data_IF_706275916600
#
_entry.id   IF_706275916600
#
_cell.length_a   1.000
_cell.length_b   1.000
_cell.length_c   1.000
_cell.angle_alpha   90.00
_cell.angle_beta   90.00
_cell.angle_gamma   90.00
#
_symmetry.space_group_name_H-M   'P 1'
#
loop_
_entity.id
_entity.type
_entity.pdbx_description
1 polymer ?
#
# COMPACT_ATOMS: atom_id res chain seq x y z
N UNK A 1 -14.44 -34.93 -9.48
CA UNK A 1 -15.18 -35.10 -7.82
C UNK A 1 -13.52 -35.58 -7.21
N UNK A 2 -13.35 -34.34 -6.56
CA UNK A 2 -14.02 -33.56 -5.18
C UNK A 2 -12.51 -34.20 -4.41
N UNK A 3 -11.49 -33.50 -4.18
CA UNK A 3 -11.22 -31.98 -3.64
C UNK A 3 -11.34 -32.48 -2.35
N UNK A 4 -10.01 -31.99 -1.17
CA UNK A 4 -10.21 -31.34 0.27
C UNK A 4 -10.35 -31.89 1.69
N UNK A 5 -9.12 -32.58 1.58
CA UNK A 5 -8.69 -32.57 2.93
C UNK A 5 -8.60 -31.28 3.51
N UNK A 6 -9.65 -30.60 4.61
CA UNK A 6 -9.56 -29.45 5.67
C UNK A 6 -8.41 -29.62 6.06
N UNK A 7 -7.31 -28.38 5.71
CA UNK A 7 -6.56 -27.99 6.97
C UNK A 7 -7.32 -26.61 7.65
N UNK A 8 -7.82 -26.77 8.43
CA UNK A 8 -8.28 -25.62 9.53
C UNK A 8 -6.59 -25.02 10.31
N UNK A 9 -6.05 -23.89 9.62
CA UNK A 9 -5.77 -23.01 10.01
C UNK A 9 -6.38 -21.47 10.84
N UNK A 10 -6.74 -21.88 11.92
CA UNK A 10 -7.50 -21.03 12.66
C UNK A 10 -6.79 -19.60 12.50
N UNK A 11 -7.62 -18.68 12.23
CA UNK A 11 -7.83 -17.37 12.59
C UNK A 11 -7.25 -16.96 13.95
N UNK A 12 -5.43 -16.49 13.22
CA UNK A 12 -4.51 -15.85 14.22
C UNK A 12 -4.82 -14.46 14.03
N UNK A 13 -5.20 -12.93 14.18
CA UNK A 13 -4.91 -11.73 13.57
C UNK A 13 -3.54 -11.52 13.78
N UNK A 14 -2.77 -11.47 12.44
CA UNK A 14 -1.86 -11.06 11.65
C UNK A 14 -1.81 -9.14 11.37
N UNK A 15 -2.24 -8.73 12.32
CA UNK A 15 -2.21 -6.62 11.17
C UNK A 15 -0.87 -7.08 10.62
N UNK A 16 -1.24 -6.93 9.41
CA UNK A 16 -0.15 -6.40 8.51
C UNK A 16 0.48 -4.81 8.93
N UNK A 17 0.88 -4.54 9.78
CA UNK A 17 1.64 -3.15 10.42
C UNK A 17 3.12 -3.72 9.03
N UNK A 18 3.35 -3.16 7.78
CA UNK A 18 4.66 -2.95 7.16
C UNK A 18 4.66 -1.89 6.52
N UNK A 19 5.26 -0.59 6.63
CA UNK A 19 5.40 0.77 5.99
C UNK A 19 6.69 1.47 6.24
N UNK A 20 7.02 0.95 7.88
CA UNK A 20 8.22 1.60 8.35
C UNK A 20 9.83 1.22 7.55
N UNK A 21 9.81 -0.05 7.17
CA UNK A 21 11.15 -0.19 6.52
C UNK A 21 11.36 0.78 5.01
N UNK A 22 10.77 0.94 4.28
CA UNK A 22 10.77 1.26 2.62
C UNK A 22 10.81 2.46 2.73
N UNK A 23 10.21 3.51 3.72
CA UNK A 23 10.29 4.35 4.22
C UNK A 23 11.41 5.36 4.34
N UNK A 24 12.20 4.69 4.95
CA UNK A 24 13.65 5.36 5.24
C UNK A 24 14.60 5.30 3.93
N UNK A 25 14.61 3.84 3.38
CA UNK A 25 15.27 4.20 2.41
C UNK A 25 15.15 4.98 1.20
N UNK A 26 13.73 5.31 1.07
CA UNK A 26 13.18 6.31 0.44
C UNK A 26 13.41 8.00 0.66
N UNK A 27 13.57 7.82 2.40
CA UNK A 27 13.78 9.61 2.85
C UNK A 27 15.58 9.53 2.24
N UNK A 28 16.04 8.91 2.44
CA UNK A 28 17.99 8.85 2.88
C UNK A 28 18.13 8.65 1.23
N UNK A 29 17.47 8.62 0.30
CA UNK A 29 17.52 9.05 -1.33
C UNK A 29 17.34 10.82 -1.88
N UNK A 30 15.96 10.86 -1.05
CA UNK A 30 15.89 11.89 -1.19
C UNK A 30 16.65 13.19 -0.31
N UNK A 31 17.17 12.90 0.75
CA UNK A 31 18.06 14.04 1.49
C UNK A 31 18.99 14.57 0.59
N UNK A 32 19.48 13.46 -0.26
CA UNK A 32 20.88 14.31 -1.30
C UNK A 32 19.87 15.65 -2.74
N UNK A 33 18.88 15.66 -2.61
CA UNK A 33 17.98 16.53 -3.42
C UNK A 33 17.52 17.71 -2.83
N UNK A 34 17.19 18.31 -1.73
CA UNK A 34 16.70 19.00 -0.94
C UNK A 34 17.31 20.43 -0.20
N UNK A 35 18.13 20.47 -0.33
CA UNK A 35 19.29 21.57 0.61
C UNK A 35 18.35 22.98 0.24
N UNK A 36 17.38 23.34 0.80
CA UNK A 36 16.52 24.65 1.46
C UNK A 36 15.07 24.13 1.93
N UNK A 37 15.50 24.05 2.87
CA UNK A 37 14.32 24.89 4.07
C UNK A 37 14.43 24.10 5.58
N UNK A 38 14.36 25.34 6.57
CA UNK A 38 14.71 25.30 7.94
C UNK A 38 13.78 24.76 8.76
N UNK A 39 13.84 24.05 10.15
CA UNK A 39 13.49 23.16 10.67
C UNK A 39 12.35 23.34 11.42
N UNK A 40 11.21 22.00 11.29
CA UNK A 40 9.84 22.15 12.18
C UNK A 40 9.51 20.87 12.44
N UNK A 41 9.98 19.98 13.71
CA UNK A 41 8.85 19.50 14.48
C UNK A 41 8.63 17.80 13.55
N UNK A 42 10.23 16.98 13.83
CA UNK A 42 9.61 15.66 13.04
C UNK A 42 9.52 15.03 14.33
N UNK A 43 8.39 14.67 15.00
CA UNK A 43 7.76 13.36 15.65
C UNK A 43 8.38 12.27 15.44
N UNK A 44 9.34 11.48 16.69
CA UNK A 44 10.13 10.11 16.26
C UNK A 44 9.09 9.17 17.39
N UNK A 45 8.08 8.52 16.47
CA UNK A 45 7.36 7.37 16.85
C UNK A 45 8.47 6.06 17.00
N UNK A 46 9.25 6.07 18.20
CA UNK A 46 9.69 4.75 18.64
C UNK A 46 8.87 3.40 18.68
N UNK A 47 8.41 2.39 17.87
CA UNK A 47 7.95 1.06 18.44
C UNK A 47 9.16 0.12 19.20
N UNK A 48 8.70 -0.04 20.36
CA UNK A 48 9.71 -1.16 21.15
C UNK A 48 9.88 -2.81 20.49
N UNK A 49 9.40 -2.92 19.42
CA UNK A 49 9.76 -4.50 18.53
C UNK A 49 10.68 -3.88 17.44
N UNK A 50 11.11 -3.15 17.28
CA UNK A 50 12.64 -2.99 16.31
C UNK A 50 13.80 -2.74 16.89
N UNK A 51 13.99 -2.80 18.38
CA UNK A 51 14.78 -1.98 19.00
C UNK A 51 16.20 -2.95 19.84
N UNK A 52 16.02 -3.85 19.35
CA UNK A 52 17.62 -5.15 20.09
C UNK A 52 17.84 -5.73 18.65
N UNK A 53 17.52 -6.40 18.16
CA UNK A 53 18.56 -7.31 17.07
C UNK A 53 18.85 -6.69 15.57
N UNK A 54 18.01 -5.97 14.91
CA UNK A 54 18.11 -5.42 13.87
C UNK A 54 18.88 -4.11 13.80
N UNK A 55 19.14 -3.00 15.17
CA UNK A 55 19.91 -2.29 15.28
C UNK A 55 21.42 -2.29 14.83
N UNK A 56 21.78 -3.18 15.51
CA UNK A 56 23.23 -3.78 15.60
C UNK A 56 23.45 -4.32 14.22
N UNK A 57 23.11 -5.00 13.36
CA UNK A 57 23.36 -5.23 11.81
C UNK A 57 23.06 -4.24 11.34
N UNK A 58 22.70 -3.32 11.11
CA UNK A 58 22.23 -2.06 10.65
C UNK A 58 23.44 -1.03 10.47
N UNK A 59 23.85 -0.56 12.18
CA UNK A 59 24.86 0.00 11.97
C UNK A 59 25.71 -0.20 11.54
N UNK A 60 26.62 -1.64 11.86
CA UNK A 60 27.75 -2.29 11.58
C UNK A 60 27.72 -2.25 10.10
N UNK A 61 26.86 -2.37 9.40
CA UNK A 61 26.30 -1.99 8.06
C UNK A 61 27.04 -0.81 7.42
N UNK A 62 26.40 0.00 8.00
CA UNK A 62 26.72 1.88 7.86
C UNK A 62 28.22 1.94 8.02
N UNK A 63 28.93 1.57 9.21
CA UNK A 63 30.17 1.78 9.19
C UNK A 63 31.52 0.89 8.41
N UNK A 64 30.81 0.08 7.75
CA UNK A 64 31.38 -0.79 6.68
C UNK A 64 31.52 -0.17 5.07
N UNK A 65 30.77 1.04 5.11
CA UNK A 65 30.52 1.73 3.68
C UNK A 65 30.12 1.11 2.72
N UNK A 66 29.06 0.63 2.88
CA UNK A 66 28.41 -0.22 1.77
C UNK A 66 28.90 -0.09 0.36
N UNK A 67 29.66 -1.01 0.01
CA UNK A 67 30.36 -1.02 -1.49
C UNK A 67 28.85 -2.23 -1.79
N UNK A 68 27.87 -2.18 -1.74
CA UNK A 68 26.70 -2.90 -2.67
C UNK A 68 26.98 -2.65 -4.24
N UNK A 69 27.50 -3.42 -4.87
CA UNK A 69 27.58 -3.08 -6.43
C UNK A 69 25.62 -3.36 -6.69
N UNK A 70 25.96 -2.81 -7.55
CA UNK A 70 24.06 -2.62 -8.31
C UNK A 70 24.35 -3.96 -8.44
N UNK A 71 22.74 -4.50 -8.16
CA UNK A 71 22.31 -5.69 -8.21
C UNK A 71 23.03 -7.10 -7.48
N UNK A 72 23.38 -6.28 -6.41
CA UNK A 72 23.76 -6.74 -4.92
C UNK A 72 22.06 -7.88 -4.60
N UNK A 73 22.86 -8.94 -4.21
CA UNK A 73 21.45 -9.78 -3.90
C UNK A 73 21.59 -10.01 -2.05
N UNK A 74 22.20 -9.03 -1.64
CA UNK A 74 22.46 -9.34 -0.16
C UNK A 74 21.51 -8.79 0.67
N UNK A 75 20.43 -7.92 0.41
CA UNK A 75 19.11 -7.39 0.66
C UNK A 75 18.45 -8.47 0.76
N UNK A 76 18.12 -9.53 -0.05
CA UNK A 76 17.62 -11.24 -0.01
C UNK A 76 17.35 -11.52 1.45
N UNK A 77 18.67 -11.66 2.03
CA UNK A 77 18.79 -12.04 3.67
C UNK A 77 17.74 -11.19 4.92
N UNK A 78 17.34 -9.99 4.35
CA UNK A 78 16.70 -8.88 5.62
C UNK A 78 15.31 -10.12 4.59
N UNK A 79 15.03 -10.41 3.35
CA UNK A 79 13.80 -10.18 3.50
C UNK A 79 13.66 -11.82 2.90
N UNK A 80 13.35 -13.05 3.43
CA UNK A 80 13.39 -14.48 3.51
C UNK A 80 12.10 -14.75 2.42
N UNK A 81 10.80 -13.76 2.66
CA UNK A 81 9.73 -14.07 2.00
C UNK A 81 9.73 -13.85 0.46
N UNK A 82 10.43 -12.61 0.36
CA UNK A 82 10.64 -11.89 -1.17
C UNK A 82 11.88 -12.88 -1.67
N UNK A 83 12.73 -13.30 -1.07
CA UNK A 83 13.45 -13.99 -2.01
C UNK A 83 13.41 -15.48 -2.10
N UNK A 84 12.08 -15.82 -1.63
CA UNK A 84 11.61 -17.33 -2.21
C UNK A 84 10.48 -17.10 -2.78
N UNK A 85 9.90 -16.33 -3.31
CA UNK A 85 9.25 -15.44 -4.64
C UNK A 85 9.97 -15.49 -5.95
N UNK A 86 11.25 -14.56 -5.35
CA UNK A 86 12.61 -14.46 -6.67
C UNK A 86 12.77 -15.76 -6.70
N UNK A 87 13.11 -16.82 -6.02
CA UNK A 87 13.65 -17.84 -6.99
C UNK A 87 13.18 -18.72 -7.44
N UNK A 88 11.73 -18.69 -7.43
CA UNK A 88 10.60 -19.17 -7.83
C UNK A 88 10.80 -18.95 -9.35
N UNK A 89 10.55 -17.32 -9.59
CA UNK A 89 10.78 -17.02 -10.71
C UNK A 89 12.06 -16.91 -11.73
N UNK A 90 13.58 -16.97 -11.23
CA UNK A 90 14.70 -17.47 -11.13
C UNK A 90 14.79 -19.10 -11.80
N UNK A 91 13.95 -20.36 -11.03
CA UNK A 91 13.87 -21.04 -11.59
C UNK A 91 13.17 -21.69 -12.38
N UNK A 92 11.86 -20.78 -13.05
CA UNK A 92 11.02 -20.63 -14.52
C UNK A 92 9.62 -21.36 -13.67
N UNK A 93 9.01 -21.38 -12.22
CA UNK A 93 7.70 -21.86 -11.40
C UNK A 93 6.93 -20.80 -11.34
N UNK A 94 7.45 -19.72 -11.41
CA UNK A 94 6.73 -18.57 -11.52
C UNK A 94 6.42 -17.97 -13.15
N UNK A 95 5.61 -17.50 -13.65
CA UNK A 95 6.01 -16.99 -14.91
C UNK A 95 5.88 -15.58 -14.63
N UNK A 96 6.55 -15.12 -15.29
CA UNK A 96 6.89 -13.10 -15.01
C UNK A 96 7.69 -12.57 -16.16
N UNK A 97 7.30 -11.56 -17.17
CA UNK A 97 6.36 -10.83 -16.60
C UNK A 97 5.15 -11.68 -16.94
N UNK A 98 3.66 -11.16 -15.77
CA UNK A 98 2.60 -11.52 -15.56
C UNK A 98 1.82 -10.79 -16.91
N UNK A 99 0.75 -11.40 -17.81
CA UNK A 99 0.01 -11.00 -18.84
C UNK A 99 -0.31 -10.06 -18.55
N UNK A 100 -0.66 -8.61 -19.28
CA UNK A 100 -1.25 -7.54 -19.46
C UNK A 100 -2.91 -7.75 -18.80
N UNK A 101 -3.34 -8.69 -19.30
CA UNK A 101 -4.84 -9.48 -19.16
C UNK A 101 -4.71 -9.86 -17.75
N UNK A 102 -3.69 -10.51 -17.38
CA UNK A 102 -4.01 -10.92 -15.74
C UNK A 102 -3.88 -9.76 -14.42
N UNK A 103 -2.67 -8.84 -15.04
CA UNK A 103 -2.24 -7.54 -14.06
C UNK A 103 -3.78 -6.52 -14.02
N UNK A 104 -3.88 -5.74 -12.92
CA UNK A 104 -4.93 -5.02 -12.57
C UNK A 104 -4.83 -3.77 -13.31
N UNK A 105 -6.32 -3.55 -13.39
CA UNK A 105 -6.19 -2.64 -14.93
C UNK A 105 -7.62 -1.54 -13.98
N UNK A 106 -6.33 -0.24 -14.09
CA UNK A 106 -7.34 1.01 -13.44
C UNK A 106 -8.82 1.52 -14.14
N UNK A 107 -8.63 1.21 -15.68
CA UNK A 107 -9.60 1.51 -16.49
C UNK A 107 -11.10 0.52 -16.06
N UNK A 108 -10.51 -0.84 -15.63
CA UNK A 108 -11.96 -1.68 -15.18
C UNK A 108 -12.11 -1.37 -13.55
N UNK A 109 -11.48 -1.27 -12.99
CA UNK A 109 -11.48 -1.29 -11.81
C UNK A 109 -12.33 -0.71 -11.31
N UNK A 110 -13.07 -0.96 -10.31
CA UNK A 110 -14.75 0.10 -9.72
C UNK A 110 -14.19 0.76 -8.28
N UNK A 111 -14.63 1.93 -7.89
CA UNK A 111 -15.00 2.44 -6.67
C UNK A 111 -16.07 2.09 -6.24
N UNK A 112 -16.98 1.75 -5.41
CA UNK A 112 -17.89 1.28 -4.81
C UNK A 112 -18.45 2.08 -3.67
N UNK A 113 -19.27 3.53 -3.08
CA UNK A 113 -19.31 4.24 -2.12
C UNK A 113 -20.17 3.24 -1.27
N UNK A 114 -19.77 3.01 -0.19
CA UNK A 114 -20.92 2.32 0.85
C UNK A 114 -22.98 3.42 0.80
N UNK A 115 -23.16 3.00 1.05
CA UNK A 115 -25.04 3.28 0.83
C UNK A 115 -24.58 3.79 2.26
N UNK A 116 -25.19 5.59 2.54
CA UNK A 116 -25.76 5.83 3.84
C UNK A 116 -27.01 6.66 3.22
N UNK A 117 -27.56 6.15 3.78
CA UNK A 117 -29.55 6.59 3.93
C UNK A 117 -29.63 7.89 4.40
N UNK A 118 -29.30 8.16 5.68
CA UNK A 118 -29.17 9.67 6.11
C UNK A 118 -28.14 10.62 5.30
N UNK A 119 -27.51 10.14 4.22
CA UNK A 119 -26.67 11.45 3.82
C UNK A 119 -25.50 11.22 4.84
N UNK A 120 -24.84 12.42 4.81
CA UNK A 120 -23.30 12.46 5.08
C UNK A 120 -23.59 13.71 6.23
N UNK A 121 -22.52 13.57 7.05
CA UNK A 121 -22.53 14.85 8.41
C UNK A 121 -21.25 15.26 8.48
N UNK A 122 -20.54 16.13 8.77
CA UNK A 122 -19.00 16.86 8.87
C UNK A 122 -18.92 15.88 10.28
N UNK A 123 -17.28 15.19 10.47
CA UNK A 123 -17.46 14.45 11.48
C UNK A 123 -17.47 12.99 10.95
N UNK A 124 -18.37 12.51 10.47
CA UNK A 124 -18.60 11.08 9.96
C UNK A 124 -17.59 10.34 9.16
N UNK A 125 -17.41 9.10 9.14
CA UNK A 125 -16.85 8.65 8.04
C UNK A 125 -17.32 7.94 6.63
N UNK A 126 -16.32 8.65 5.95
CA UNK A 126 -16.94 8.18 4.42
C UNK A 126 -16.17 6.81 4.14
N UNK A 127 -16.92 5.60 4.22
CA UNK A 127 -16.38 4.57 3.32
C UNK A 127 -16.48 3.91 2.34
N UNK A 128 -15.74 3.37 1.60
CA UNK A 128 -15.74 2.92 0.35
C UNK A 128 -15.17 1.40 0.32
N UNK A 129 -15.53 0.79 -0.80
CA UNK A 129 -14.58 -0.22 -1.74
C UNK A 129 -14.33 0.07 -2.85
N UNK A 130 -12.57 -0.55 -2.88
CA UNK A 130 -12.02 -0.36 -4.70
C UNK A 130 -12.28 -2.00 -4.84
N UNK A 131 -13.23 -2.61 -6.02
CA UNK A 131 -12.93 -3.76 -6.38
C UNK A 131 -12.12 -3.91 -7.42
N UNK A 132 -10.99 -4.07 -7.12
CA UNK A 132 -9.42 -4.65 -8.47
C UNK A 132 -10.37 -5.40 -9.27
N UNK A 133 -10.20 -5.03 -10.87
CA UNK A 133 -10.14 -5.82 -12.12
C UNK A 133 -9.21 -5.84 -12.92
N UNK A 134 -9.02 -7.05 -13.48
CA UNK A 134 -8.03 -7.45 -14.53
C UNK A 134 -8.22 -6.87 -15.80
N UNK A 135 -7.27 -6.93 -16.78
CA UNK A 135 -7.20 -6.30 -18.32
C UNK A 135 -8.59 -7.02 -18.50
N UNK A 136 -8.87 -7.72 -18.50
CA UNK A 136 -10.27 -8.83 -19.13
C UNK A 136 -11.35 -8.24 -18.28
N UNK A 137 -11.48 -6.91 -17.45
CA UNK A 137 -12.53 -6.38 -16.65
C UNK A 137 -13.10 -8.22 -15.49
N UNK A 138 -12.33 -8.87 -15.05
CA UNK A 138 -12.67 -9.66 -14.60
C UNK A 138 -12.69 -9.31 -12.46
N UNK A 139 -12.94 -9.66 -11.96
CA UNK A 139 -12.60 -9.54 -10.49
C UNK A 139 -11.50 -10.26 -10.21
N UNK A 140 -10.68 -9.62 -9.53
CA UNK A 140 -9.54 -10.46 -9.07
C UNK A 140 -9.51 -10.98 -7.79
N UNK A 141 -9.04 -12.16 -7.41
CA UNK A 141 -9.27 -12.85 -6.78
C UNK A 141 -7.81 -13.00 -5.65
N UNK A 142 -6.95 -12.37 -5.76
CA UNK A 142 -5.92 -11.51 -4.84
C UNK A 142 -5.93 -10.56 -5.15
N UNK A 143 -4.97 -9.41 -3.44
CA UNK A 143 -4.91 -8.38 -2.99
C UNK A 143 -3.52 -7.97 -4.27
N UNK A 144 -2.80 -7.26 -2.96
CA UNK A 144 -0.94 -6.93 -3.69
C UNK A 144 -0.49 -5.82 -4.46
N UNK A 145 -2.16 -5.05 -5.01
CA UNK A 145 -1.59 -4.08 -5.76
C UNK A 145 -1.93 -2.85 -4.67
N UNK A 146 -1.01 -1.64 -5.06
CA UNK A 146 -1.20 -0.68 -4.38
C UNK A 146 -2.24 0.39 -4.83
N UNK A 147 -3.25 0.68 -3.97
CA UNK A 147 -4.03 1.76 -4.04
C UNK A 147 -3.59 2.76 -3.45
N UNK A 148 -3.93 4.53 -3.58
CA UNK A 148 -3.85 5.10 -2.99
C UNK A 148 -4.95 6.06 -3.63
N UNK A 149 -6.39 6.73 -2.00
CA UNK A 149 -7.11 7.22 -2.41
C UNK A 149 -7.53 8.36 -1.76
N UNK A 150 -7.90 9.61 -2.38
CA UNK A 150 -8.27 10.69 -2.18
C UNK A 150 -9.45 11.54 -2.20
N UNK A 151 -9.50 11.86 -1.06
CA UNK A 151 -10.93 12.95 -1.34
C UNK A 151 -10.99 14.28 -1.59
N UNK A 152 -11.41 14.91 -2.24
CA UNK A 152 -11.03 16.43 -2.80
C UNK A 152 -12.39 17.20 -2.85
N UNK A 153 -12.44 18.17 -2.17
CA UNK A 153 -13.14 19.11 -2.16
C UNK A 153 -13.92 19.77 -3.47
N UNK A 154 -14.89 19.64 -4.10
CA UNK A 154 -15.62 20.28 -5.33
C UNK A 154 -16.80 21.27 -4.90
N UNK A 155 -16.50 21.74 -6.38
CA UNK A 155 -17.77 22.88 -6.69
C UNK A 155 -18.86 22.34 -7.36
N UNK A 156 -19.83 22.64 -7.84
CA UNK A 156 -21.23 22.06 -8.10
C UNK A 156 -20.93 21.24 -9.45
N UNK A 157 -20.06 21.94 -9.77
CA UNK A 157 -19.67 21.74 -11.21
C UNK A 157 -18.52 20.38 -11.36
N UNK A 158 -18.65 19.66 -9.95
CA UNK A 158 -17.47 18.99 -9.87
C UNK A 158 -15.98 19.08 -10.15
N UNK A 159 -15.72 20.25 -10.25
CA UNK A 159 -13.88 21.11 -10.37
C UNK A 159 -13.16 20.65 -8.89
N UNK A 160 -12.25 20.37 -8.53
CA UNK A 160 -11.33 20.94 -7.39
C UNK A 160 -11.37 22.07 -7.21
N UNK A 161 -11.79 22.20 -6.06
CA UNK A 161 -11.79 23.83 -4.87
C UNK A 161 -10.66 23.86 -4.65
N UNK A 162 -9.56 22.70 -3.66
CA UNK A 162 -8.69 23.10 -2.49
C UNK A 162 -8.33 21.52 -2.55
N UNK A 163 -6.78 21.68 -1.87
CA UNK A 163 -6.64 20.28 -1.65
C UNK A 163 -7.05 19.30 -0.74
N UNK A 164 -7.07 17.97 -1.27
CA UNK A 164 -8.01 17.20 -0.95
C UNK A 164 -7.36 16.21 0.12
N UNK A 165 -7.85 15.25 0.93
CA UNK A 165 -7.47 14.86 2.10
C UNK A 165 -7.26 12.87 1.61
N UNK A 166 -6.26 12.85 2.11
CA UNK A 166 -5.63 10.73 1.78
C UNK A 166 -6.67 10.54 2.63
N UNK A 167 -6.83 9.22 1.68
CA UNK A 167 -7.47 8.44 2.45
C UNK A 167 -6.86 7.07 3.21
N UNK A 168 -7.31 6.49 4.03
CA UNK A 168 -6.85 5.08 4.60
C UNK A 168 -7.38 4.21 3.82
N UNK A 169 -6.72 3.03 3.25
CA UNK A 169 -6.64 2.08 1.98
C UNK A 169 -6.02 0.70 2.91
N UNK A 170 -7.15 -0.05 2.99
CA UNK A 170 -6.81 -1.35 3.39
C UNK A 170 -7.08 -2.65 2.76
N UNK A 171 -6.05 -3.37 2.02
CA UNK A 171 -5.89 -4.28 1.09
C UNK A 171 -6.78 -5.67 2.03
N UNK A 172 -7.79 -6.12 1.54
CA UNK A 172 -8.56 -7.23 1.94
C UNK A 172 -8.14 -8.40 1.74
N UNK A 173 -6.92 -9.21 0.87
CA UNK A 173 -6.27 -9.80 0.14
C UNK A 173 -7.51 -10.63 -0.70
N UNK A 174 -8.40 -10.48 -1.23
CA UNK A 174 -9.21 -10.99 -2.16
C UNK A 174 -9.85 -10.55 -3.22
N UNK A 175 -9.06 -9.23 -3.69
CA UNK A 175 -8.94 -8.24 -4.47
C UNK A 175 -9.70 -7.60 -4.52
N UNK A 176 -10.52 -7.31 -2.95
CA UNK A 176 -11.18 -5.54 -2.78
C UNK A 176 -9.84 -5.18 -1.77
N UNK A 177 -10.45 -3.56 -1.92
CA UNK A 177 -9.91 -2.51 -0.69
C UNK A 177 -10.67 -1.55 -0.11
N UNK A 178 -10.56 -1.70 1.09
CA UNK A 178 -11.28 -0.89 1.71
C UNK A 178 -11.16 0.33 2.00
N UNK A 179 -11.72 1.52 1.44
CA UNK A 179 -11.21 3.20 1.54
C UNK A 179 -12.06 3.59 2.98
N UNK A 180 -11.03 4.46 3.52
CA UNK A 180 -12.36 5.14 4.55
C UNK A 180 -11.57 6.65 4.78
N UNK A 181 -11.97 7.38 5.00
CA UNK A 181 -11.63 8.85 5.60
C UNK A 181 -12.83 9.83 6.22
N UNK A 182 -11.85 10.34 6.95
CA UNK A 182 -13.23 11.50 7.76
C UNK A 182 -13.86 12.74 6.84
N UNK A 183 -14.98 13.12 7.22
CA UNK A 183 -15.43 14.24 6.43
C UNK A 183 -14.93 15.19 7.46
N UNK A 184 -14.56 15.98 6.64
CA UNK A 184 -13.66 17.24 7.67
C UNK A 184 -14.42 18.65 7.26
N UNK A 185 -15.40 18.49 5.94
CA UNK A 185 -15.72 19.75 5.84
C UNK A 185 -17.09 19.72 4.96
N UNK A 186 -18.15 20.32 4.94
CA UNK A 186 -19.73 20.58 4.66
C UNK A 186 -18.87 20.85 2.75
N UNK A 187 -20.07 20.48 1.99
CA UNK A 187 -20.12 20.84 0.36
C UNK A 187 -19.77 18.99 0.01
N UNK A 188 -20.13 19.43 -1.64
CA UNK A 188 -19.61 18.32 -2.34
C UNK A 188 -18.24 18.19 -2.31
N UNK A 189 -17.66 17.10 -2.40
CA UNK A 189 -16.81 15.81 -2.78
C UNK A 189 -16.81 14.95 -3.64
N UNK A 190 -15.38 14.63 -4.60
CA UNK A 190 -14.85 13.51 -5.38
C UNK A 190 -14.25 12.53 -4.61
N UNK A 191 -14.16 11.49 -4.50
CA UNK A 191 -13.62 10.56 -4.21
C UNK A 191 -12.50 10.08 -5.26
N UNK A 192 -11.61 10.03 -5.17
CA UNK A 192 -10.79 9.40 -6.66
C UNK A 192 -9.86 8.05 -5.67
N UNK A 193 -9.24 7.27 -6.95
CA UNK A 193 -8.18 6.69 -6.64
C UNK A 193 -7.12 6.46 -7.77
N UNK A 194 -5.92 5.74 -7.37
CA UNK A 194 -4.82 5.83 -8.42
C UNK A 194 -4.55 4.53 -8.34
N UNK A 195 -3.56 3.80 -8.79
CA UNK A 195 -3.37 2.50 -9.35
C UNK A 195 -1.85 2.59 -9.37
N UNK A 196 -0.80 2.24 -8.57
CA UNK A 196 0.37 2.76 -9.16
C UNK A 196 1.23 1.20 -9.11
#
# INVERSE_FOLDING_TARGET
MELSKKLLLRNQGIKFTCLIGFSFLLMLVYRNILWDLQPGSSFLVSHPFATKKATNYFVDLIRSGFPTKFGSILWRTFYPEVNKLISLIEVGKVMWPLSMNSTTSANFTRLLLRKNIGGYTVGDILEATIEAKDGLGQRKTYGGDYFFARLMKTNDAGEILTSGIACDVVDQGDGTYTVSVPLLWPGRSTLAYLLI
#
